data_IF_968218770962
#
_entry.id   IF_968218770962
#
_cell.length_a   1.000
_cell.length_b   1.000
_cell.length_c   1.000
_cell.angle_alpha   90.00
_cell.angle_beta   90.00
_cell.angle_gamma   90.00
#
_symmetry.space_group_name_H-M   'P 1'
#
loop_
_entity.id
_entity.type
_entity.pdbx_description
1 polymer ?
#
# COMPACT_ATOMS: atom_id res chain seq x y z
N UNK A 1 -31.52 -2.96 -25.61
CA UNK A 1 -31.32 -1.93 -24.97
C UNK A 1 -30.39 -0.65 -25.29
N UNK A 2 -30.11 0.30 -24.61
CA UNK A 2 -29.56 1.48 -24.38
C UNK A 2 -28.28 0.87 -24.71
N UNK A 3 -27.68 -0.11 -23.80
CA UNK A 3 -26.47 -1.18 -23.72
C UNK A 3 -25.77 -1.70 -25.28
N UNK A 4 -26.91 -1.89 -25.79
CA UNK A 4 -26.25 -2.51 -27.22
C UNK A 4 -25.97 -1.88 -28.37
N UNK A 5 -26.21 -0.34 -27.99
CA UNK A 5 -25.43 0.49 -29.44
C UNK A 5 -24.41 1.04 -29.10
N UNK A 6 -23.36 0.76 -27.87
CA UNK A 6 -21.50 0.76 -27.96
C UNK A 6 -21.60 -0.47 -28.27
N UNK A 7 -20.04 -0.19 -28.89
CA UNK A 7 -19.27 -1.10 -28.54
C UNK A 7 -18.88 -2.55 -27.73
N UNK A 8 -18.31 -3.73 -27.94
CA UNK A 8 -18.55 -4.82 -27.65
C UNK A 8 -17.66 -4.53 -25.98
N UNK A 9 -16.33 -4.25 -25.97
CA UNK A 9 -15.68 -3.79 -24.71
C UNK A 9 -16.53 -2.83 -23.68
N UNK A 10 -17.62 -2.20 -24.68
CA UNK A 10 -18.25 -0.59 -23.48
C UNK A 10 -19.47 -2.05 -22.71
N UNK A 11 -19.86 -2.95 -23.55
CA UNK A 11 -21.22 -3.43 -23.44
C UNK A 11 -20.48 -4.40 -22.03
N UNK A 12 -19.59 -5.00 -22.39
CA UNK A 12 -19.33 -6.12 -21.17
C UNK A 12 -18.89 -5.12 -19.88
N UNK A 13 -18.21 -3.96 -20.00
CA UNK A 13 -18.01 -3.58 -18.62
C UNK A 13 -19.37 -2.53 -18.14
N UNK A 14 -20.39 -2.06 -19.05
CA UNK A 14 -21.77 -1.75 -18.69
C UNK A 14 -22.80 -2.79 -18.01
N UNK A 15 -22.39 -4.11 -18.56
CA UNK A 15 -23.29 -4.99 -17.71
C UNK A 15 -22.44 -5.35 -16.53
N UNK A 16 -21.36 -5.66 -16.75
CA UNK A 16 -20.44 -5.71 -15.21
C UNK A 16 -20.98 -4.68 -14.12
N UNK A 17 -20.73 -3.86 -14.40
CA UNK A 17 -21.31 -2.71 -13.80
C UNK A 17 -22.53 -2.36 -13.07
N UNK A 18 -23.68 -3.48 -14.07
CA UNK A 18 -24.85 -3.36 -13.60
C UNK A 18 -24.87 -4.75 -12.51
N UNK A 19 -24.32 -5.76 -13.21
CA UNK A 19 -24.55 -6.62 -12.39
C UNK A 19 -23.98 -6.48 -11.25
N UNK A 20 -23.29 -5.66 -10.81
CA UNK A 20 -21.93 -5.27 -9.54
C UNK A 20 -22.33 -3.81 -8.85
N UNK A 21 -23.60 -3.51 -9.34
CA UNK A 21 -23.72 -1.71 -8.59
C UNK A 21 -23.90 -1.53 -7.29
N UNK A 22 -24.23 -2.69 -6.57
CA UNK A 22 -24.49 -2.33 -4.93
C UNK A 22 -23.13 -2.71 -4.60
N UNK A 23 -22.51 -3.15 -4.64
CA UNK A 23 -20.78 -3.46 -4.24
C UNK A 23 -20.26 -2.22 -4.49
N UNK A 24 -20.03 -1.51 -5.96
CA UNK A 24 -20.07 -0.82 -6.41
C UNK A 24 -20.21 0.32 -5.39
N UNK A 25 -21.09 0.81 -5.54
CA UNK A 25 -21.91 1.84 -4.64
C UNK A 25 -21.67 1.64 -2.99
N UNK A 26 -21.34 0.76 -2.43
CA UNK A 26 -21.34 0.13 -1.25
C UNK A 26 -21.20 1.52 -0.26
N UNK A 27 -20.23 1.91 -0.83
CA UNK A 27 -19.05 2.84 0.15
C UNK A 27 -20.05 4.20 0.61
N UNK A 28 -21.06 4.60 -0.36
CA UNK A 28 -21.96 5.49 -0.32
C UNK A 28 -22.89 5.29 1.22
N UNK A 29 -22.98 4.48 1.19
CA UNK A 29 -24.15 3.25 2.23
C UNK A 29 -23.41 3.42 4.06
N UNK A 30 -21.73 3.26 3.72
CA UNK A 30 -21.22 2.74 5.36
C UNK A 30 -20.87 3.78 5.47
N UNK A 31 -20.76 4.73 7.04
CA UNK A 31 -20.21 4.93 7.47
C UNK A 31 -18.41 5.08 7.67
N UNK A 32 -17.46 5.63 7.38
CA UNK A 32 -16.24 5.41 7.20
C UNK A 32 -15.53 4.43 5.90
N UNK A 33 -16.53 3.97 5.07
CA UNK A 33 -16.42 3.10 3.69
C UNK A 33 -15.03 4.11 3.09
N UNK A 34 -14.35 3.88 2.53
CA UNK A 34 -13.36 4.61 1.60
C UNK A 34 -14.39 4.67 0.62
N UNK A 35 -14.38 5.87 -0.33
CA UNK A 35 -14.69 6.04 -1.77
C UNK A 35 -13.59 5.51 -3.11
N UNK A 36 -12.19 5.69 -2.02
CA UNK A 36 -11.53 5.32 -3.15
C UNK A 36 -10.02 4.03 -2.70
N UNK A 37 -10.18 3.18 -3.83
CA UNK A 37 -9.36 1.92 -3.64
C UNK A 37 -8.34 2.19 -3.63
N UNK A 38 -7.57 3.18 -3.64
CA UNK A 38 -6.40 3.82 -3.25
C UNK A 38 -5.56 3.41 -2.49
N UNK A 39 -5.76 3.06 -1.06
CA UNK A 39 -5.20 2.31 -0.02
C UNK A 39 -4.74 0.63 -0.52
N UNK A 40 -5.76 0.13 -1.08
CA UNK A 40 -5.74 -1.33 -2.10
C UNK A 40 -4.94 -1.64 -2.82
N UNK A 41 -4.86 -0.34 -3.93
CA UNK A 41 -4.07 -0.27 -5.34
C UNK A 41 -2.46 -0.05 -4.47
N UNK A 42 -2.09 0.94 -3.65
CA UNK A 42 -1.03 1.21 -3.30
C UNK A 42 -0.53 -0.14 -2.70
N UNK A 43 -1.31 -0.81 -1.74
CA UNK A 43 -0.85 -2.23 -1.44
C UNK A 43 -0.20 -2.69 -2.17
N UNK A 44 -1.18 -3.36 -3.01
CA UNK A 44 -0.56 -4.62 -4.07
C UNK A 44 0.79 -3.58 -5.36
N UNK A 45 0.47 -2.33 -5.81
CA UNK A 45 1.48 -1.69 -5.82
C UNK A 45 2.82 -1.66 -5.68
N UNK A 46 3.02 -1.86 -4.10
CA UNK A 46 4.22 -1.81 -3.45
C UNK A 46 4.41 -3.31 -3.31
N UNK A 47 3.75 -4.42 -2.81
CA UNK A 47 3.85 -5.41 -2.65
C UNK A 47 4.03 -6.34 -3.81
N UNK A 48 3.52 -5.98 -5.02
CA UNK A 48 4.14 -6.95 -6.21
C UNK A 48 5.33 -6.34 -7.00
N UNK A 49 6.44 -5.42 -6.55
CA UNK A 49 7.12 -5.23 -7.15
C UNK A 49 8.54 -6.76 -6.73
N UNK A 50 9.36 -6.82 -7.55
CA UNK A 50 10.13 -7.90 -8.01
C UNK A 50 10.78 -8.12 -5.96
N UNK A 51 11.20 -7.34 -5.52
CA UNK A 51 12.22 -7.26 -4.12
C UNK A 51 10.87 -7.72 -3.20
N UNK A 52 9.76 -7.04 -3.33
CA UNK A 52 9.04 -7.33 -2.45
C UNK A 52 8.28 -8.72 -2.41
N UNK A 53 8.08 -9.00 -3.87
CA UNK A 53 7.78 -11.15 -3.79
C UNK A 53 8.37 -11.60 -3.23
N UNK A 54 9.86 -11.26 -3.50
CA UNK A 54 11.08 -12.10 -2.71
C UNK A 54 10.80 -11.89 -1.21
N UNK A 55 10.76 -11.28 -0.49
CA UNK A 55 10.69 -11.54 0.71
C UNK A 55 8.64 -11.72 1.28
N UNK A 56 8.16 -12.48 0.54
CA UNK A 56 6.68 -13.05 1.00
C UNK A 56 6.87 -14.19 -0.01
N UNK A 57 8.21 -15.17 -0.10
CA UNK A 57 8.07 -16.71 -0.69
C UNK A 57 7.67 -17.37 -0.17
N UNK A 58 7.60 -17.08 1.14
CA UNK A 58 7.39 -18.51 2.28
C UNK A 58 6.38 -17.87 3.27
N UNK A 59 5.69 -18.50 3.91
CA UNK A 59 4.84 -18.04 4.89
C UNK A 59 5.32 -17.45 6.04
N UNK A 60 6.83 -17.98 6.73
CA UNK A 60 7.28 -17.20 7.94
C UNK A 60 7.40 -15.57 7.48
N UNK A 61 8.26 -15.44 5.97
CA UNK A 61 8.25 -14.11 5.19
C UNK A 61 7.58 -13.35 5.40
N UNK A 62 6.21 -14.17 5.38
CA UNK A 62 4.77 -13.29 5.24
C UNK A 62 4.42 -12.71 6.84
N UNK A 63 4.41 -13.97 7.48
CA UNK A 63 4.39 -13.24 9.06
C UNK A 63 5.47 -12.37 9.52
N UNK A 64 6.68 -12.21 9.38
CA UNK A 64 7.65 -11.44 9.56
C UNK A 64 7.07 -10.15 8.83
N UNK A 65 6.85 -9.73 7.54
CA UNK A 65 6.42 -8.71 6.82
C UNK A 65 5.07 -7.97 8.01
N UNK A 66 4.01 -8.73 8.14
CA UNK A 66 3.25 -8.58 9.20
C UNK A 66 3.43 -7.57 10.29
N UNK A 67 4.26 -8.58 11.23
CA UNK A 67 4.81 -8.00 12.17
C UNK A 67 5.54 -6.42 12.38
N UNK A 68 6.54 -6.51 10.83
CA UNK A 68 6.89 -5.20 11.06
C UNK A 68 6.15 -4.31 10.74
N UNK A 69 5.18 -4.30 9.80
CA UNK A 69 4.22 -3.90 9.19
C UNK A 69 3.44 -3.10 10.87
N UNK A 70 2.89 -3.71 11.23
CA UNK A 70 2.03 -3.38 12.46
C UNK A 70 3.36 -2.57 13.92
N UNK A 71 3.78 -3.48 13.71
CA UNK A 71 5.21 -2.32 14.58
C UNK A 71 5.72 -0.90 14.16
N UNK A 72 5.55 -0.85 12.51
CA UNK A 72 5.37 0.82 12.22
C UNK A 72 4.50 1.19 12.65
N UNK A 73 3.19 0.47 12.31
CA UNK A 73 2.01 1.58 12.80
C UNK A 73 1.84 1.79 13.85
N UNK A 74 2.52 0.75 14.91
CA UNK A 74 2.26 1.06 16.46
C UNK A 74 3.86 2.12 16.49
N UNK A 75 4.36 3.12 15.80
CA UNK A 75 5.76 3.86 16.00
C UNK A 75 6.79 3.19 16.86
N UNK A 76 6.69 1.87 16.88
CA UNK A 76 7.74 1.01 17.73
C UNK A 76 9.28 1.14 17.04
N UNK A 77 9.11 1.72 15.78
CA UNK A 77 10.31 2.08 15.27
C UNK A 77 10.66 3.74 15.15
N UNK A 78 11.56 3.93 16.38
CA UNK A 78 12.40 4.80 16.84
C UNK A 78 12.84 5.55 15.70
N UNK A 79 12.77 7.16 15.62
CA UNK A 79 13.14 7.73 14.44
C UNK A 79 14.46 7.39 13.77
N UNK A 80 15.43 7.27 12.66
CA UNK A 80 16.48 7.28 12.65
C UNK A 80 17.79 8.06 13.98
N UNK A 81 18.29 6.90 14.65
CA UNK A 81 19.08 7.51 15.42
C UNK A 81 20.31 7.82 14.94
N UNK A 82 21.33 8.68 15.12
CA UNK A 82 22.33 8.80 14.39
C UNK A 82 23.17 7.63 14.35
N UNK A 83 23.92 7.87 13.20
CA UNK A 83 24.34 6.41 13.52
C UNK A 83 25.68 6.59 14.01
N UNK A 84 26.54 5.20 14.38
CA UNK A 84 27.65 5.80 15.46
C UNK A 84 28.73 6.54 14.49
N UNK A 85 28.91 6.01 12.98
CA UNK A 85 29.58 7.48 12.41
C UNK A 85 29.24 8.54 11.85
N UNK A 86 27.68 9.09 12.50
CA UNK A 86 27.29 10.57 11.97
C UNK A 86 27.79 10.99 13.70
N UNK A 87 27.61 10.81 14.81
CA UNK A 87 28.22 10.69 15.72
C UNK A 87 29.84 10.64 15.72
N UNK A 88 30.93 10.06 15.32
CA UNK A 88 31.66 10.24 15.32
C UNK A 88 32.33 11.39 13.89
N UNK A 89 31.89 11.55 13.25
CA UNK A 89 31.48 12.91 12.64
C UNK A 89 31.74 14.32 13.38
N UNK A 90 30.54 13.86 14.35
CA UNK A 90 30.37 15.90 14.88
C UNK A 90 31.78 15.53 16.05
N UNK A 91 32.52 14.43 16.75
CA UNK A 91 33.48 14.97 17.16
C UNK A 91 34.71 14.96 15.92
N UNK A 92 34.72 16.40 15.75
CA UNK A 92 35.86 16.96 15.24
C UNK A 92 36.21 17.43 15.88
N UNK A 93 38.15 16.98 16.13
CA UNK A 93 38.54 17.41 17.17
C UNK A 93 39.51 18.59 17.18
N UNK A 94 39.42 19.14 16.02
CA UNK A 94 40.00 20.53 15.88
C UNK A 94 39.77 21.22 14.35
N UNK A 95 38.78 22.65 14.71
CA UNK A 95 38.50 23.14 13.76
C UNK A 95 40.11 23.68 14.08
N UNK A 96 40.88 23.46 13.25
CA UNK A 96 42.33 24.85 13.48
C UNK A 96 41.75 25.80 12.02
N UNK A 97 41.60 26.67 13.21
CA UNK A 97 41.60 28.56 12.50
C UNK A 97 43.19 28.91 13.18
#
# INVERSE_FOLDING_TARGET
DQIDSFDEEIQKRLRMINKHWMNLTAFQYFDGAPATNNAVENYYSTSLKTHRKKQFRTERGILYQMKLASMKRAGMFEGIKPTLLELFKLFRPFEIH
#
